data_IF_344888852723
#
_entry.id   IF_344888852723
#
_cell.length_a   1.000
_cell.length_b   1.000
_cell.length_c   1.000
_cell.angle_alpha   90.00
_cell.angle_beta   90.00
_cell.angle_gamma   90.00
#
_symmetry.space_group_name_H-M   'P 1'
#
loop_
_entity.id
_entity.type
_entity.pdbx_description
1 polymer ?
#
# COMPACT_ATOMS: atom_id res chain seq x y z
N UNK A 1 18.57 1.29 -43.02
CA UNK A 1 19.04 0.38 -42.54
C UNK A 1 19.16 0.98 -40.17
N UNK A 2 17.59 0.40 -40.22
CA UNK A 2 17.61 1.28 -38.68
C UNK A 2 17.61 0.12 -37.86
N UNK A 3 18.50 0.54 -36.90
CA UNK A 3 18.69 -0.84 -35.66
C UNK A 3 17.80 -0.36 -34.57
N UNK A 4 17.29 -1.56 -34.43
CA UNK A 4 16.29 -1.65 -33.06
C UNK A 4 16.97 -1.95 -31.79
N UNK A 5 17.02 -0.80 -31.26
CA UNK A 5 17.64 -1.08 -29.64
C UNK A 5 16.71 -2.53 -28.91
N UNK A 6 16.65 -3.31 -28.57
CA UNK A 6 15.80 -4.32 -28.03
C UNK A 6 16.72 -3.65 -26.51
N UNK A 7 15.72 -3.03 -25.59
CA UNK A 7 15.81 -3.32 -24.00
C UNK A 7 15.37 -4.11 -23.86
N UNK A 8 16.58 -5.16 -23.21
CA UNK A 8 16.43 -6.02 -22.70
C UNK A 8 16.00 -5.75 -21.21
N UNK A 9 14.86 -5.88 -20.67
CA UNK A 9 14.16 -5.78 -19.56
C UNK A 9 15.28 -7.04 -18.74
N UNK A 10 16.06 -6.48 -17.47
CA UNK A 10 16.22 -7.33 -16.47
C UNK A 10 15.08 -7.73 -15.57
N UNK A 11 14.22 -8.81 -16.01
CA UNK A 11 13.49 -10.11 -14.86
C UNK A 11 14.74 -9.99 -13.76
N UNK A 12 14.22 -9.24 -12.74
CA UNK A 12 15.55 -9.55 -11.40
C UNK A 12 14.42 -11.36 -11.01
N UNK A 13 15.14 -11.86 -11.16
CA UNK A 13 15.06 -13.81 -10.82
C UNK A 13 14.14 -13.62 -9.24
N UNK A 14 12.94 -13.41 -9.07
CA UNK A 14 11.93 -13.66 -8.23
C UNK A 14 12.65 -14.99 -7.34
N UNK A 15 12.65 -14.73 -6.14
CA UNK A 15 12.81 -15.70 -5.44
C UNK A 15 11.48 -16.84 -5.74
N UNK A 16 12.25 -18.43 -5.51
CA UNK A 16 10.98 -19.54 -5.86
C UNK A 16 9.79 -19.25 -4.97
N UNK A 17 8.60 -18.57 -6.15
CA UNK A 17 7.29 -18.66 -5.54
C UNK A 17 6.73 -18.88 -6.28
N UNK A 18 5.20 -19.82 -6.04
CA UNK A 18 4.37 -20.11 -7.22
C UNK A 18 3.31 -19.14 -7.69
N UNK A 19 4.49 -18.82 -8.84
CA UNK A 19 3.56 -17.79 -9.69
C UNK A 19 4.38 -15.81 -9.97
N UNK A 20 3.93 -15.12 -11.10
CA UNK A 20 4.50 -13.66 -10.69
C UNK A 20 3.68 -12.85 -9.76
N UNK A 21 4.09 -11.80 -9.59
CA UNK A 21 4.11 -11.34 -8.37
C UNK A 21 2.32 -10.37 -9.37
N UNK A 22 1.48 -10.04 -8.65
CA UNK A 22 0.09 -9.75 -9.76
C UNK A 22 0.31 -8.15 -9.17
N UNK A 23 -0.01 -7.44 -10.12
CA UNK A 23 0.04 -5.56 -9.68
C UNK A 23 -0.95 -5.27 -9.85
N UNK A 24 -2.12 -6.02 -10.00
CA UNK A 24 -3.47 -6.41 -9.39
C UNK A 24 -4.13 -7.20 -8.14
N UNK A 25 -4.95 -6.95 -7.37
CA UNK A 25 -5.30 -7.66 -6.38
C UNK A 25 -5.95 -7.34 -5.37
N UNK A 26 -5.95 -8.09 -4.05
CA UNK A 26 -6.48 -7.54 -2.81
C UNK A 26 -5.21 -7.05 -1.95
N UNK A 27 -5.25 -5.75 -1.84
CA UNK A 27 -4.70 -4.56 -1.24
C UNK A 27 -4.91 -4.39 0.51
N UNK A 28 -4.42 -5.45 1.47
CA UNK A 28 -4.49 -4.76 2.84
C UNK A 28 -3.98 -3.29 3.22
N UNK A 29 -5.13 -2.37 3.13
CA UNK A 29 -4.91 -0.92 3.74
C UNK A 29 -4.38 -1.05 4.98
N UNK A 30 -3.21 -0.39 5.06
CA UNK A 30 -2.93 -0.20 6.48
C UNK A 30 -2.72 -1.94 7.29
N UNK A 31 -2.37 -3.16 6.22
CA UNK A 31 -2.25 -4.28 6.80
C UNK A 31 -3.86 -4.92 6.95
N UNK A 32 -3.89 -5.40 7.71
CA UNK A 32 -5.98 -6.02 8.16
C UNK A 32 -6.03 -5.48 9.33
N UNK A 33 -6.41 -4.36 9.19
CA UNK A 33 -6.70 -2.85 9.74
C UNK A 33 -8.10 -3.06 10.08
N UNK A 34 -9.04 -3.90 10.14
CA UNK A 34 -10.31 -4.10 10.02
C UNK A 34 -10.59 -5.30 11.16
N UNK A 35 -9.61 -5.75 12.02
CA UNK A 35 -9.31 -7.25 12.90
C UNK A 35 -7.69 -6.82 13.69
N UNK A 36 -6.83 -6.07 13.24
CA UNK A 36 -5.92 -5.50 14.04
C UNK A 36 -5.71 -4.07 14.11
N UNK A 37 -4.75 -3.16 15.20
CA UNK A 37 -4.49 -2.22 14.90
C UNK A 37 -3.68 -2.00 13.35
N UNK A 38 -4.12 -0.87 13.30
CA UNK A 38 -3.57 -0.41 11.68
C UNK A 38 -2.20 0.21 11.38
N UNK A 39 -1.26 -0.07 11.00
CA UNK A 39 0.34 0.17 10.76
C UNK A 39 0.79 -0.35 11.49
N UNK A 40 0.68 -1.72 12.16
CA UNK A 40 1.24 -2.57 13.24
C UNK A 40 1.66 -4.07 12.46
N UNK A 41 2.94 -4.10 13.18
CA UNK A 41 3.71 -5.47 12.60
C UNK A 41 2.25 -6.66 12.44
N UNK A 42 1.34 -6.87 13.90
CA UNK A 42 0.52 -7.74 14.00
C UNK A 42 -0.42 -7.67 13.01
N UNK A 43 -0.52 -6.78 12.26
CA UNK A 43 -2.00 -6.34 11.09
C UNK A 43 -1.07 -7.11 9.45
N UNK A 44 0.11 -6.93 9.47
CA UNK A 44 0.95 -7.30 8.40
C UNK A 44 1.07 -8.32 8.04
N UNK A 45 1.58 -9.07 9.14
CA UNK A 45 1.62 -10.50 9.53
C UNK A 45 0.35 -11.27 9.27
N UNK A 46 -0.68 -10.90 9.61
CA UNK A 46 -2.48 -11.35 9.48
C UNK A 46 -2.44 -11.13 7.82
N UNK A 47 -2.16 -9.67 7.31
CA UNK A 47 -2.62 -9.88 5.98
C UNK A 47 -1.72 -10.54 4.79
N UNK A 48 -0.43 -11.24 5.36
CA UNK A 48 0.17 -12.15 4.81
C UNK A 48 -0.38 -13.64 5.31
N UNK A 49 -0.34 -14.05 6.16
CA UNK A 49 -1.19 -15.07 6.39
C UNK A 49 -2.39 -15.12 5.71
N UNK A 50 -3.34 -14.57 5.26
CA UNK A 50 -4.58 -14.64 4.48
C UNK A 50 -3.81 -14.26 2.65
N UNK A 51 -2.91 -14.25 2.75
CA UNK A 51 -2.50 -14.16 1.11
C UNK A 51 -3.12 -12.93 0.25
N UNK A 52 -2.78 -11.81 1.29
CA UNK A 52 -3.06 -10.60 0.30
C UNK A 52 -2.16 -10.73 -0.59
N UNK A 53 -2.56 -10.23 -2.14
CA UNK A 53 -1.23 -9.67 -2.85
C UNK A 53 -0.42 -8.76 -2.52
N UNK A 54 -1.39 -7.73 -1.99
CA UNK A 54 -0.35 -6.77 -1.36
C UNK A 54 -0.70 -6.12 -0.11
N UNK A 55 -0.04 -5.61 0.70
CA UNK A 55 0.22 -4.51 2.16
C UNK A 55 0.39 -3.21 1.73
N UNK A 56 -0.82 -2.27 1.98
CA UNK A 56 -0.46 -0.96 1.83
C UNK A 56 0.07 -0.29 3.29
N UNK A 57 0.93 0.69 3.37
CA UNK A 57 0.95 1.56 4.40
C UNK A 57 1.13 2.69 4.11
N UNK A 58 1.37 3.93 5.52
CA UNK A 58 1.79 4.88 5.12
C UNK A 58 3.18 5.35 5.96
N UNK A 59 3.73 6.28 5.31
CA UNK A 59 5.28 7.15 6.15
C UNK A 59 5.74 8.07 6.42
N UNK A 60 5.95 8.14 7.49
CA UNK A 60 6.30 9.79 8.23
C UNK A 60 8.20 9.32 8.26
N UNK A 61 8.57 10.43 8.68
CA UNK A 61 9.67 10.73 9.28
C UNK A 61 9.81 11.54 10.84
N UNK A 62 10.65 10.56 11.61
CA UNK A 62 11.07 11.22 12.80
C UNK A 62 11.73 12.79 12.91
N UNK A 63 12.59 13.60 13.81
CA UNK A 63 13.20 14.20 14.63
C UNK A 63 14.57 13.32 13.85
N UNK A 64 14.87 12.25 14.04
CA UNK A 64 16.13 11.76 14.14
C UNK A 64 16.26 10.96 12.57
N UNK A 65 15.19 11.40 11.85
CA UNK A 65 15.55 10.60 10.12
C UNK A 65 15.26 9.37 10.12
N UNK A 66 14.39 8.58 11.37
CA UNK A 66 13.98 7.13 10.96
C UNK A 66 12.56 7.12 9.99
N UNK A 67 12.41 6.38 9.20
CA UNK A 67 10.82 5.95 8.61
C UNK A 67 10.21 5.24 9.22
N UNK A 68 9.00 5.84 9.78
CA UNK A 68 7.88 4.73 10.78
C UNK A 68 6.79 4.64 9.88
N UNK A 69 6.49 3.86 10.35
CA UNK A 69 4.85 3.52 9.71
C UNK A 69 3.64 3.66 10.32
N UNK A 70 3.03 5.01 9.84
CA UNK A 70 1.92 5.20 10.59
C UNK A 70 1.10 6.66 9.75
N UNK A 71 0.03 6.58 9.61
CA UNK A 71 -1.23 7.30 8.71
C UNK A 71 -1.23 8.74 9.29
N UNK A 72 -0.93 9.30 10.23
CA UNK A 72 -1.51 10.68 10.50
C UNK A 72 0.32 11.72 11.30
N UNK A 73 0.12 12.40 11.04
CA UNK A 73 1.41 13.56 11.58
C UNK A 73 1.43 13.32 13.04
N UNK A 74 0.58 12.55 13.81
CA UNK A 74 0.65 12.75 15.45
C UNK A 74 0.07 11.07 15.82
N UNK A 75 0.15 10.88 16.74
CA UNK A 75 0.16 9.63 17.57
C UNK A 75 -1.31 9.58 18.16
N UNK A 76 -2.85 11.03 17.94
CA UNK A 76 -3.93 11.23 18.74
C UNK A 76 -4.82 10.39 18.44
N UNK A 77 -4.63 9.95 17.24
CA UNK A 77 -6.20 8.45 16.57
C UNK A 77 -5.87 7.41 16.84
N UNK A 78 -4.48 7.04 17.41
CA UNK A 78 -3.93 5.71 17.49
C UNK A 78 -3.64 5.24 19.02
N UNK A 79 -2.71 6.23 19.00
CA UNK A 79 -1.68 6.04 20.89
C UNK A 79 -2.29 6.30 22.18
N UNK A 80 -1.60 6.02 22.77
CA UNK A 80 -1.95 6.17 24.73
C UNK A 80 -1.17 7.81 24.71
N UNK A 81 -0.87 8.29 23.92
CA UNK A 81 -0.21 9.57 24.37
C UNK A 81 -0.10 10.25 23.02
N UNK A 82 -0.09 11.67 22.58
CA UNK A 82 -0.39 12.35 21.33
C UNK A 82 1.10 13.40 21.41
N UNK A 83 1.53 12.98 20.28
CA UNK A 83 3.04 13.55 19.76
C UNK A 83 3.21 13.75 18.48
N UNK A 84 3.65 14.78 17.92
CA UNK A 84 3.70 14.92 16.52
C UNK A 84 5.05 14.21 16.00
N UNK A 85 5.10 13.19 14.56
CA UNK A 85 6.03 12.41 14.63
C UNK A 85 7.57 12.88 14.07
N UNK A 86 7.41 14.18 13.67
CA UNK A 86 8.69 15.19 12.83
C UNK A 86 9.14 16.12 14.14
N UNK A 87 8.87 15.73 15.52
CA UNK A 87 9.21 16.54 16.54
C UNK A 87 9.94 15.53 17.83
N UNK A 88 9.44 14.37 17.57
CA UNK A 88 10.29 12.88 18.56
C UNK A 88 11.38 12.35 17.95
N UNK A 89 12.11 11.32 18.55
CA UNK A 89 13.28 10.53 18.06
C UNK A 89 12.33 9.08 18.42
N UNK A 90 12.79 8.87 17.24
CA UNK A 90 12.49 6.50 17.37
C UNK A 90 11.96 6.28 18.41
N UNK A 91 13.19 6.48 19.42
CA UNK A 91 12.99 5.96 20.61
C UNK A 91 11.79 6.55 21.50
N UNK A 92 11.62 7.46 21.50
CA UNK A 92 10.67 7.98 22.16
C UNK A 92 9.35 7.96 21.95
N UNK A 93 9.18 7.65 20.43
CA UNK A 93 8.28 7.20 19.57
C UNK A 93 7.95 5.40 19.72
N UNK A 94 8.74 4.85 20.05
CA UNK A 94 8.48 3.50 20.38
C UNK A 94 7.85 3.37 21.70
N UNK A 95 7.66 4.42 22.81
CA UNK A 95 6.98 4.06 24.10
C UNK A 95 5.90 4.19 24.27
N UNK A 96 5.59 4.91 22.72
CA UNK A 96 3.50 4.77 22.71
C UNK A 96 3.21 3.61 22.24
N UNK A 97 2.15 3.56 22.85
CA UNK A 97 1.13 1.84 22.13
C UNK A 97 -0.13 2.90 21.46
N UNK A 98 0.00 1.93 20.19
CA UNK A 98 -0.85 2.53 19.17
C UNK A 98 -1.56 1.71 18.80
N UNK A 99 -1.95 0.67 19.96
CA UNK A 99 -2.85 -0.46 20.13
C UNK A 99 -3.90 0.32 20.60
N UNK A 100 -3.88 0.87 21.67
CA UNK A 100 -4.59 1.41 22.90
C UNK A 100 -6.09 1.62 22.20
N UNK A 101 -6.13 2.84 21.31
CA UNK A 101 -7.24 3.38 20.63
C UNK A 101 -8.28 2.12 19.88
N UNK A 102 -7.61 1.15 19.20
CA UNK A 102 -8.23 0.27 18.48
C UNK A 102 -8.79 -0.92 19.66
N UNK A 103 -8.13 -1.10 20.66
CA UNK A 103 -8.64 -2.41 21.37
C UNK A 103 -9.49 -1.68 22.50
N UNK A 104 -9.96 -0.42 22.98
CA UNK A 104 -10.63 0.39 23.78
C UNK A 104 -12.54 0.07 22.49
N UNK A 105 -11.85 0.42 21.18
CA UNK A 105 -13.19 0.39 20.17
C UNK A 105 -13.58 -0.64 20.53
N UNK A 106 -13.13 -1.89 20.34
CA UNK A 106 -13.57 -3.31 20.17
C UNK A 106 -13.58 -3.65 21.27
N UNK A 107 -13.44 -3.44 22.31
CA UNK A 107 -13.30 -3.63 23.80
C UNK A 107 -12.90 -5.01 24.17
N UNK A 108 -11.43 -4.92 23.67
CA UNK A 108 -10.46 -6.00 23.98
C UNK A 108 -9.56 -6.08 24.97
N UNK A 109 -9.13 -7.12 25.51
CA UNK A 109 -8.15 -6.54 27.27
C UNK A 109 -6.79 -5.99 25.91
N UNK A 110 -5.21 -6.66 27.23
CA UNK A 110 -4.45 -6.07 26.62
C UNK A 110 -3.46 -7.82 26.54
N UNK A 111 -4.43 -8.49 27.17
CA UNK A 111 -3.90 -10.00 26.60
C UNK A 111 -4.18 -10.51 25.32
N UNK A 112 -5.67 -10.31 24.89
CA UNK A 112 -5.94 -10.41 23.67
C UNK A 112 -5.26 -9.45 22.08
N UNK A 113 -5.20 -8.00 22.51
CA UNK A 113 -4.49 -6.99 21.92
C UNK A 113 -3.77 -6.39 23.04
N UNK A 114 -2.41 -7.12 22.65
CA UNK A 114 -0.89 -6.41 23.22
C UNK A 114 -0.75 -4.96 22.67
N UNK A 115 0.30 -4.23 23.65
CA UNK A 115 0.48 -2.60 22.98
C UNK A 115 1.34 -3.20 22.15
N UNK A 116 1.37 -2.47 20.90
CA UNK A 116 1.71 -2.06 19.75
C UNK A 116 2.86 -0.57 19.66
N UNK A 117 4.09 -1.11 19.12
CA UNK A 117 4.56 0.38 19.09
C UNK A 117 4.74 0.78 17.00
N UNK A 118 4.53 1.58 17.22
CA UNK A 118 5.13 2.28 15.69
C UNK A 118 5.92 1.35 15.24
N UNK A 119 6.16 0.67 13.45
CA UNK A 119 7.19 -0.01 13.23
C UNK A 119 8.19 0.63 12.47
N UNK A 120 9.36 0.43 11.90
CA UNK A 120 10.01 0.92 11.27
C UNK A 120 9.54 0.64 10.04
N UNK A 121 10.00 1.58 9.17
CA UNK A 121 9.80 0.81 7.34
C UNK A 121 10.76 -0.58 6.97
N UNK A 122 11.92 0.01 7.43
CA UNK A 122 12.96 -1.28 7.43
C UNK A 122 12.19 -2.78 8.34
N UNK A 123 11.51 -2.22 9.48
CA UNK A 123 10.91 -3.96 10.03
C UNK A 123 10.27 -4.70 9.19
N UNK A 124 9.84 -3.72 8.38
CA UNK A 124 8.18 -4.36 7.55
C UNK A 124 9.41 -4.57 5.78
N UNK A 125 10.04 -3.88 5.25
CA UNK A 125 10.41 -4.65 4.42
C UNK A 125 11.09 -5.14 4.30
N UNK A 126 12.05 -5.92 6.09
CA UNK A 126 12.34 -7.62 6.45
C UNK A 126 11.23 -8.37 6.31
N UNK A 127 10.12 -8.01 6.87
CA UNK A 127 8.93 -8.76 7.09
C UNK A 127 8.34 -9.53 5.56
N UNK A 128 8.06 -8.58 5.12
CA UNK A 128 8.29 -8.73 3.07
C UNK A 128 8.88 -9.47 2.53
N UNK A 129 10.17 -9.43 2.69
CA UNK A 129 11.10 -10.18 2.23
C UNK A 129 11.37 -11.35 2.39
N UNK A 130 10.74 -11.93 3.82
CA UNK A 130 11.30 -13.42 4.08
C UNK A 130 9.78 -13.89 3.75
N UNK A 131 9.09 -13.59 2.75
CA UNK A 131 8.07 -14.32 1.77
C UNK A 131 7.71 -14.13 0.42
N UNK A 132 7.25 -14.91 0.19
CA UNK A 132 7.25 -15.17 -1.38
C UNK A 132 5.93 -14.53 -2.38
N UNK A 133 4.98 -14.10 -1.86
CA UNK A 133 3.48 -13.70 -2.50
C UNK A 133 3.61 -12.14 -2.52
N UNK A 134 3.40 -11.85 -1.15
CA UNK A 134 2.62 -10.20 -0.76
C UNK A 134 4.10 -9.42 -1.40
N UNK A 135 3.48 -8.20 -1.83
CA UNK A 135 4.61 -7.26 -2.10
C UNK A 135 3.75 -5.97 -0.89
N UNK A 136 4.46 -4.74 -0.98
CA UNK A 136 3.96 -3.66 -0.50
C UNK A 136 3.78 -2.79 -0.88
N UNK A 137 2.62 -1.73 -1.03
CA UNK A 137 2.54 -0.60 -1.47
C UNK A 137 3.06 0.66 -0.39
N UNK A 138 3.82 1.51 -0.71
CA UNK A 138 4.28 2.42 0.26
C UNK A 138 3.57 3.96 -0.18
N UNK A 139 2.83 4.63 1.10
CA UNK A 139 2.07 5.72 1.50
C UNK A 139 3.20 6.74 1.33
N UNK A 140 3.88 7.82 1.24
CA UNK A 140 4.84 9.06 1.78
C UNK A 140 4.07 9.73 1.94
N UNK A 141 3.65 10.23 3.44
CA UNK A 141 2.39 11.06 3.70
C UNK A 141 3.25 12.69 3.70
N UNK A 142 4.87 12.52 3.78
CA UNK A 142 5.51 13.87 3.90
C UNK A 142 6.63 13.64 2.90
N UNK A 143 7.33 14.68 2.13
CA UNK A 143 8.28 14.54 1.08
C UNK A 143 9.34 14.03 1.59
N UNK A 144 9.08 12.36 1.71
CA UNK A 144 10.13 11.55 2.18
C UNK A 144 10.61 10.46 0.80
N UNK A 145 10.34 10.54 -0.21
CA UNK A 145 10.61 9.70 -1.53
C UNK A 145 11.64 9.57 -1.90
N UNK A 146 12.86 10.44 -1.78
CA UNK A 146 13.98 10.06 -1.98
C UNK A 146 14.16 9.02 -0.63
N UNK A 147 14.45 9.34 0.36
CA UNK A 147 14.67 8.17 1.29
C UNK A 147 14.18 7.60 1.96
N UNK A 148 13.10 6.98 0.82
CA UNK A 148 11.73 5.77 1.03
C UNK A 148 12.78 5.11 0.11
N UNK A 149 13.34 5.75 -1.18
CA UNK A 149 13.64 4.77 -2.44
C UNK A 149 15.00 4.98 -2.52
N UNK A 150 15.65 5.25 -1.35
CA UNK A 150 16.90 5.14 -1.21
C UNK A 150 17.16 3.84 -0.06
N UNK A 151 15.93 4.10 0.58
CA UNK A 151 16.17 2.75 1.58
C UNK A 151 15.81 1.41 1.51
N UNK A 152 14.79 1.16 0.34
CA UNK A 152 14.14 0.42 -0.43
C UNK A 152 15.48 -0.53 -1.32
N UNK A 153 16.41 0.65 -1.98
CA UNK A 153 17.33 0.27 -2.93
C UNK A 153 18.51 -0.42 -1.89
N UNK A 154 18.91 0.16 -1.00
CA UNK A 154 19.93 -0.20 0.11
C UNK A 154 19.81 -1.92 0.48
N UNK A 155 18.12 -2.01 1.15
CA UNK A 155 17.61 -3.21 1.55
C UNK A 155 17.54 -4.23 0.27
N UNK A 156 17.64 -3.54 -0.64
CA UNK A 156 17.28 -4.60 -1.86
C UNK A 156 16.17 -5.31 -2.08
N UNK A 157 15.44 -4.36 -1.79
CA UNK A 157 13.79 -4.63 -2.04
C UNK A 157 13.06 -4.48 -2.91
N UNK A 158 13.51 -4.04 -4.32
CA UNK A 158 12.99 -2.81 -5.18
C UNK A 158 11.78 -4.10 -5.80
N UNK A 159 11.87 -5.00 -5.96
CA UNK A 159 10.88 -6.06 -6.46
C UNK A 159 9.87 -6.38 -5.44
N UNK A 160 9.85 -5.73 -4.44
CA UNK A 160 8.65 -5.92 -3.33
C UNK A 160 7.94 -4.80 -3.26
N UNK A 161 8.16 -3.75 -4.05
CA UNK A 161 7.68 -2.69 -3.24
C UNK A 161 7.22 -1.80 -4.55
N UNK A 162 6.17 -1.25 -4.57
CA UNK A 162 5.29 -0.11 -5.30
C UNK A 162 5.29 1.15 -4.44
N UNK A 163 4.81 2.50 -4.76
CA UNK A 163 4.40 3.58 -4.29
C UNK A 163 2.97 3.83 -4.69
N UNK A 164 2.51 4.68 -3.73
CA UNK A 164 0.94 5.03 -4.27
C UNK A 164 1.02 6.76 -3.40
N UNK A 165 0.25 7.35 -3.88
CA UNK A 165 -0.14 8.77 -3.07
C UNK A 165 -0.90 8.87 -4.44
N UNK A 166 -1.75 10.06 -4.37
CA UNK A 166 -2.32 11.36 -4.94
C UNK A 166 -1.68 12.54 -5.17
N UNK A 167 -0.58 12.42 -4.93
CA UNK A 167 0.58 13.80 -5.14
C UNK A 167 1.00 13.22 -6.52
N UNK A 168 0.88 13.47 -7.20
CA UNK A 168 1.43 13.40 -9.07
C UNK A 168 3.06 13.82 -8.76
N UNK A 169 3.54 14.76 -7.94
CA UNK A 169 5.21 15.01 -8.01
C UNK A 169 5.56 14.00 -7.13
N UNK A 170 4.92 13.44 -6.19
CA UNK A 170 5.77 11.97 -5.47
C UNK A 170 5.92 10.86 -6.39
N UNK A 171 4.61 11.24 -7.06
CA UNK A 171 4.59 9.47 -8.10
C UNK A 171 6.33 9.71 -8.98
N UNK A 172 6.00 11.00 -10.09
CA UNK A 172 6.70 11.39 -11.04
C UNK A 172 8.34 11.03 -9.97
N UNK A 173 8.55 11.90 -8.83
CA UNK A 173 9.67 11.45 -8.34
C UNK A 173 10.37 9.76 -7.78
N UNK A 174 9.25 8.96 -7.72
CA UNK A 174 9.40 7.65 -7.47
C UNK A 174 9.74 7.40 -8.87
N UNK A 175 9.74 7.46 -10.20
CA UNK A 175 10.02 6.93 -11.30
C UNK A 175 11.86 7.77 -11.98
N UNK A 176 11.36 8.94 -11.43
CA UNK A 176 12.64 9.68 -11.42
C UNK A 176 13.89 8.79 -11.24
N UNK A 177 13.75 8.57 -9.35
CA UNK A 177 14.86 7.80 -8.74
C UNK A 177 15.54 6.34 -9.08
N UNK A 178 13.99 5.48 -9.78
CA UNK A 178 14.13 3.96 -10.16
C UNK A 178 12.58 3.82 -11.57
N UNK A 179 12.84 3.72 -12.43
CA UNK A 179 11.61 3.70 -13.34
C UNK A 179 11.02 2.58 -13.17
N UNK A 180 11.87 1.22 -12.26
CA UNK A 180 11.14 -0.18 -12.03
C UNK A 180 10.32 -0.10 -10.85
N UNK A 181 10.62 0.86 -9.89
CA UNK A 181 9.09 1.02 -9.11
C UNK A 181 7.74 1.01 -9.61
N UNK A 182 7.14 0.23 -8.71
CA UNK A 182 5.55 0.52 -9.25
C UNK A 182 5.24 1.63 -9.08
N UNK A 183 4.26 1.97 -9.59
CA UNK A 183 3.61 3.47 -9.28
C UNK A 183 2.08 3.04 -9.45
N UNK A 184 1.29 3.17 -8.00
CA UNK A 184 -0.25 3.53 -8.54
C UNK A 184 -0.54 4.73 -8.16
N UNK A 185 -0.94 5.77 -9.54
CA UNK A 185 -1.33 6.98 -8.76
C UNK A 185 -2.92 7.11 -8.33
N UNK A 186 -3.48 7.42 -7.35
CA UNK A 186 -4.38 7.76 -6.21
C UNK A 186 -5.21 8.80 -6.83
N UNK A 187 -6.17 8.19 -7.33
CA UNK A 187 -7.31 9.76 -7.56
C UNK A 187 -8.68 9.89 -7.00
N UNK A 188 -8.53 10.66 -5.79
CA UNK A 188 -9.92 11.41 -5.01
C UNK A 188 -11.42 11.85 -6.14
N UNK A 189 -11.83 12.95 -5.74
CA UNK A 189 -12.84 13.25 -6.57
C UNK A 189 -11.99 14.33 -7.51
N UNK A 190 -12.50 14.78 -8.73
CA UNK A 190 -12.09 15.96 -9.30
C UNK A 190 -11.02 15.70 -10.24
N UNK A 191 -10.77 14.47 -10.46
CA UNK A 191 -9.58 14.10 -12.10
C UNK A 191 -10.62 14.23 -13.24
N UNK A 192 -9.12 14.36 -14.04
CA UNK A 192 -9.80 14.70 -15.78
C UNK A 192 -9.18 13.64 -15.97
N UNK A 193 -9.66 12.74 -16.90
CA UNK A 193 -9.39 11.83 -18.00
C UNK A 193 -8.33 12.06 -18.78
N UNK A 194 -8.85 12.89 -19.57
CA UNK A 194 -8.30 13.56 -20.61
C UNK A 194 -7.03 14.26 -20.87
N UNK A 195 -6.49 14.77 -19.04
CA UNK A 195 -5.81 15.23 -18.72
C UNK A 195 -4.65 14.61 -18.21
N UNK A 196 -5.21 13.48 -17.42
CA UNK A 196 -4.57 12.59 -16.29
C UNK A 196 -3.56 11.29 -17.00
N UNK A 197 -4.72 10.66 -17.25
CA UNK A 197 -4.25 9.42 -18.53
C UNK A 197 -3.17 9.72 -19.32
N UNK A 198 -2.90 10.54 -20.05
CA UNK A 198 -1.64 10.59 -21.03
C UNK A 198 -0.17 11.21 -19.89
N UNK A 199 -0.79 11.52 -18.61
CA UNK A 199 0.28 12.08 -17.75
C UNK A 199 0.64 10.48 -17.49
N UNK A 200 -0.21 9.78 -16.89
CA UNK A 200 -0.09 8.16 -16.27
C UNK A 200 0.78 7.91 -17.73
N UNK A 201 0.46 7.87 -18.20
CA UNK A 201 1.12 6.88 -19.72
C UNK A 201 2.71 7.50 -19.63
N UNK A 202 3.10 8.95 -20.03
CA UNK A 202 4.35 9.45 -20.13
C UNK A 202 5.23 9.19 -19.63
N UNK A 203 4.74 9.15 -18.06
CA UNK A 203 5.79 8.41 -16.52
C UNK A 203 5.58 7.20 -16.37
N UNK A 204 4.99 6.41 -17.17
CA UNK A 204 5.02 4.82 -17.10
C UNK A 204 4.69 4.13 -15.82
N UNK A 205 3.08 4.84 -15.40
CA UNK A 205 2.57 4.64 -14.07
C UNK A 205 1.90 2.76 -14.01
N UNK A 206 1.62 2.20 -13.29
CA UNK A 206 1.55 0.81 -13.81
C UNK A 206 -0.44 0.59 -13.69
N UNK A 207 -0.68 1.42 -12.39
CA UNK A 207 -2.54 1.29 -11.76
C UNK A 207 -2.65 3.16 -11.55
N UNK A 208 -3.61 3.31 -12.06
CA UNK A 208 -4.88 3.99 -11.83
C UNK A 208 -6.12 3.92 -10.22
N UNK A 209 -5.61 4.33 -9.51
CA UNK A 209 -6.23 3.77 -7.87
C UNK A 209 -6.98 4.54 -7.91
N UNK A 210 -8.94 4.47 -7.93
CA UNK A 210 -9.67 5.55 -7.46
C UNK A 210 -10.93 5.28 -6.00
N UNK A 211 -10.96 6.41 -5.87
CA UNK A 211 -11.87 6.57 -4.44
C UNK A 211 -13.26 5.76 -5.10
N UNK A 212 -13.79 4.57 -4.37
CA UNK A 212 -14.17 4.16 -4.79
C UNK A 212 -15.99 4.31 -5.47
N UNK A 213 -16.24 5.75 -4.49
CA UNK A 213 -17.69 6.48 -5.16
C UNK A 213 -17.34 7.22 -6.43
N UNK A 214 -16.27 7.84 -6.98
CA UNK A 214 -16.19 8.35 -8.11
C UNK A 214 -15.92 7.52 -9.33
N UNK A 215 -15.87 6.28 -8.89
CA UNK A 215 -15.63 4.75 -10.14
C UNK A 215 -17.36 4.81 -10.94
N UNK A 216 -17.14 5.08 -12.13
CA UNK A 216 -18.21 4.54 -13.23
C UNK A 216 -18.07 3.62 -13.96
N UNK A 217 -18.75 3.64 -14.60
CA UNK A 217 -18.42 2.27 -16.17
C UNK A 217 -17.64 2.94 -17.10
N UNK A 218 -17.89 4.28 -17.06
CA UNK A 218 -17.33 4.98 -17.96
C UNK A 218 -15.69 5.07 -17.85
N UNK A 219 -15.58 5.50 -16.46
CA UNK A 219 -14.33 5.77 -15.39
C UNK A 219 -13.39 4.83 -15.84
N UNK A 220 -13.83 3.13 -15.69
CA UNK A 220 -13.04 2.28 -15.63
C UNK A 220 -12.73 2.13 -16.97
N UNK A 221 -13.57 1.74 -17.89
CA UNK A 221 -13.61 1.76 -19.60
C UNK A 221 -12.44 2.65 -20.10
N UNK A 222 -12.56 3.74 -19.90
CA UNK A 222 -11.28 4.93 -20.30
C UNK A 222 -10.09 4.31 -19.81
N UNK A 223 -9.95 4.20 -18.44
CA UNK A 223 -8.88 3.88 -17.61
C UNK A 223 -8.18 2.38 -18.44
N UNK A 224 -8.81 1.71 -18.61
CA UNK A 224 -8.38 0.35 -19.33
C UNK A 224 -8.14 0.34 -20.97
N UNK A 225 -9.43 1.38 -21.35
CA UNK A 225 -8.60 1.37 -22.66
C UNK A 225 -7.61 2.16 -23.33
N UNK A 226 -6.99 3.38 -22.68
CA UNK A 226 -5.54 3.96 -21.70
C UNK A 226 -4.71 2.77 -21.50
N UNK A 227 -4.57 1.49 -20.95
CA UNK A 227 -3.89 0.47 -20.81
C UNK A 227 -3.53 0.47 -19.51
N UNK A 228 -4.05 0.62 -18.73
CA UNK A 228 -4.13 0.82 -17.80
C UNK A 228 -4.87 -0.33 -16.80
N UNK A 229 -3.77 -0.76 -15.45
CA UNK A 229 -4.86 -1.88 -14.45
C UNK A 229 -5.64 -0.60 -13.72
N UNK A 230 -6.83 -0.92 -13.18
CA UNK A 230 -7.48 -0.25 -12.15
C UNK A 230 -8.28 -0.85 -10.60
N UNK A 231 -7.97 0.06 -9.70
CA UNK A 231 -7.91 -0.33 -8.28
C UNK A 231 -9.38 0.68 -8.47
N UNK A 232 -9.42 0.40 -6.43
CA UNK A 232 -10.62 1.05 -5.64
C UNK A 232 -9.68 0.89 -4.35
N UNK A 233 -10.44 2.46 -3.95
CA UNK A 233 -9.94 2.62 -2.56
C UNK A 233 -11.09 3.30 -1.60
N UNK A 234 -10.96 3.29 -0.43
CA UNK A 234 -11.23 2.00 0.66
C UNK A 234 -12.27 1.72 0.61
N UNK A 235 -12.26 -0.09 0.06
CA UNK A 235 -13.74 -0.65 0.13
C UNK A 235 -13.76 -1.58 1.28
N UNK A 236 -14.95 -1.09 1.89
CA UNK A 236 -15.08 -2.35 2.82
C UNK A 236 -16.43 -2.93 2.93
N UNK A 237 -17.39 -2.59 1.79
CA UNK A 237 -18.59 -3.61 1.48
C UNK A 237 -18.41 -4.20 0.44
N UNK A 238 -19.17 -5.34 1.01
CA UNK A 238 -18.78 -6.48 -0.39
C UNK A 238 -19.56 -7.04 -1.40
N UNK A 239 -20.93 -5.69 -0.99
CA UNK A 239 -21.81 -5.47 -1.63
C UNK A 239 -20.62 -4.66 -3.28
N UNK A 240 -20.84 -3.29 -2.43
CA UNK A 240 -19.70 -2.85 -3.46
C UNK A 240 -18.48 -3.56 -4.24
N UNK A 241 -17.57 -3.87 -3.57
CA UNK A 241 -16.60 -5.09 -3.93
C UNK A 241 -17.30 -6.00 -5.69
N UNK A 242 -18.19 -6.57 -5.22
CA UNK A 242 -18.91 -7.14 -6.26
C UNK A 242 -19.11 -5.91 -7.36
N UNK A 243 -19.76 -5.23 -6.96
CA UNK A 243 -20.44 -4.17 -8.33
C UNK A 243 -18.88 -3.26 -9.20
N UNK A 244 -18.24 -3.41 -8.14
CA UNK A 244 -17.09 -2.99 -9.22
C UNK A 244 -16.10 -4.06 -9.53
N UNK A 245 -16.27 -4.88 -9.18
CA UNK A 245 -15.35 -6.22 -9.45
C UNK A 245 -16.24 -6.63 -10.99
N UNK A 246 -17.55 -6.40 -11.03
CA UNK A 246 -18.64 -6.62 -12.12
C UNK A 246 -18.11 -5.58 -13.32
N UNK A 247 -18.36 -4.70 -12.87
CA UNK A 247 -17.34 -3.51 -13.83
C UNK A 247 -15.89 -3.50 -14.03
N UNK A 248 -15.38 -4.68 -13.67
CA UNK A 248 -13.92 -4.96 -14.13
C UNK A 248 -12.93 -4.11 -13.08
N UNK A 249 -12.81 -3.90 -12.03
CA UNK A 249 -12.06 -3.65 -10.79
C UNK A 249 -11.51 -4.65 -10.54
N UNK A 250 -10.53 -4.92 -10.66
CA UNK A 250 -9.58 -6.24 -9.59
C UNK A 250 -8.66 -6.02 -8.83
N UNK A 251 -8.50 -4.62 -8.17
CA UNK A 251 -7.38 -3.80 -7.33
C UNK A 251 -8.45 -3.24 -6.14
N UNK A 252 -8.88 -3.77 -4.78
CA UNK A 252 -9.10 -2.93 -3.55
C UNK A 252 -8.15 -3.01 -2.37
N UNK A 253 -7.99 -1.85 -2.34
CA UNK A 253 -7.57 -1.25 -1.02
C UNK A 253 -8.69 -1.26 -0.17
N UNK A 254 -8.68 -2.05 1.05
CA UNK A 254 -9.66 -2.55 2.06
C UNK A 254 -9.24 -2.82 3.36
N UNK A 255 -9.86 -2.47 4.76
CA UNK A 255 -9.04 -2.82 5.75
C UNK A 255 -9.68 -4.11 6.33
N UNK A 256 -10.57 -5.07 5.07
CA UNK A 256 -10.94 -6.25 5.58
C UNK A 256 -10.27 -7.45 4.21
N UNK A 257 -9.12 -7.46 4.27
CA UNK A 257 -8.93 -8.37 3.06
C UNK A 257 -8.88 -9.37 2.86
N UNK A 258 -9.58 -10.54 3.99
CA UNK A 258 -10.61 -11.49 3.95
C UNK A 258 -11.58 -11.45 3.33
N UNK A 259 -12.29 -10.19 3.38
CA UNK A 259 -13.63 -10.08 3.02
C UNK A 259 -13.70 -10.23 1.11
N UNK A 260 -12.59 -9.35 0.66
CA UNK A 260 -12.39 -8.90 -0.62
C UNK A 260 -11.69 -10.28 -1.31
N UNK A 261 -11.01 -11.10 -0.81
CA UNK A 261 -10.57 -12.53 -0.85
C UNK A 261 -11.57 -13.79 -1.17
N UNK A 262 -12.19 -13.70 -0.55
CA UNK A 262 -13.98 -14.13 -0.27
C UNK A 262 -14.63 -13.75 -1.50
N UNK A 263 -15.08 -11.88 -2.10
CA UNK A 263 -15.57 -11.58 -3.07
C UNK A 263 -15.02 -12.12 -4.49
N UNK A 264 -13.46 -12.27 -4.68
CA UNK A 264 -13.09 -12.83 -5.39
C UNK A 264 -12.91 -14.91 -5.82
N UNK A 265 -13.71 -15.19 -4.85
CA UNK A 265 -13.32 -16.33 -4.88
C UNK A 265 -12.22 -17.19 -4.75
N UNK A 266 -11.22 -16.23 -3.81
CA UNK A 266 -9.97 -17.06 -3.01
C UNK A 266 -10.20 -17.37 -1.62
N UNK A 267 -10.63 -19.02 -1.29
CA UNK A 267 -10.59 -19.27 0.03
C UNK A 267 -9.17 -18.81 0.97
N UNK A 268 -9.33 -17.84 1.42
CA UNK A 268 -8.58 -17.88 2.43
C UNK A 268 -8.24 -18.98 3.16
N UNK A 269 -7.02 -19.14 4.02
CA UNK A 269 -6.49 -20.35 5.21
C UNK A 269 -7.73 -20.43 6.38
N UNK A 270 -8.10 -21.39 7.26
CA UNK A 270 -8.63 -21.14 8.05
C UNK A 270 -8.51 -20.72 8.93
N UNK A 271 -9.53 -20.08 9.80
CA UNK A 271 -9.54 -19.49 11.13
C UNK A 271 -8.85 -20.22 12.37
#
# INVERSE_FOLDING_TARGET
>A
MAMVLMAGAFLAELPDGDGPFLNNGVTAHRGNAGRFPENTMPAFESALELGADWIELDIYRTKDGKLVVIHDADTARVGNRTVQIAEVTYEELAEIDVALVFREKHELSAEVCPPQKVPLLEEVLELIKGQHRTRVSIQPKQPVVDEAVALVKRMKAVAWVGFNDGDLNKMKRVKELDPSLHVFWDWSKGFDLARDLPIAAEWGFESIVVHHEALTAEVVTAVKEAGFEIGAWTVNDADRMRELQNMGVYRFYTDYPRRALEVKGVAPPGD
#
